data_IF_741017877085
#
_entry.id   IF_741017877085
#
_cell.length_a   1.000
_cell.length_b   1.000
_cell.length_c   1.000
_cell.angle_alpha   90.00
_cell.angle_beta   90.00
_cell.angle_gamma   90.00
#
_symmetry.space_group_name_H-M   'P 1'
#
loop_
_entity.id
_entity.type
_entity.pdbx_description
1 polymer ?
#
# COMPACT_ATOMS: atom_id res chain seq x y z
N UNK A 1 -21.17 16.72 -1.11
CA UNK A 1 -19.94 17.46 -0.95
C UNK A 1 -18.99 15.57 -0.88
N UNK A 2 -18.00 16.17 -1.55
CA UNK A 2 -16.85 14.81 -1.56
C UNK A 2 -16.32 15.70 -0.23
N UNK A 3 -15.38 14.18 0.58
CA UNK A 3 -15.12 14.42 1.90
C UNK A 3 -13.42 15.70 2.39
N UNK A 4 -13.35 16.18 1.14
CA UNK A 4 -12.34 17.04 1.27
C UNK A 4 -12.81 18.61 0.84
N UNK A 5 -14.60 18.56 0.69
CA UNK A 5 -15.04 20.04 0.49
C UNK A 5 -14.89 20.34 -0.89
N UNK A 6 -14.33 19.57 -1.70
CA UNK A 6 -14.18 20.29 -3.36
C UNK A 6 -15.28 19.77 -4.10
N UNK A 7 -15.95 20.68 -4.75
CA UNK A 7 -16.77 20.10 -5.43
C UNK A 7 -15.68 19.65 -6.96
N UNK A 8 -15.99 17.90 -7.53
CA UNK A 8 -15.56 17.28 -8.46
C UNK A 8 -16.13 17.31 -9.91
N UNK A 9 -17.00 17.71 -9.78
CA UNK A 9 -18.09 17.89 -10.93
C UNK A 9 -17.33 18.49 -12.18
N UNK A 10 -16.58 19.40 -11.73
CA UNK A 10 -15.59 20.38 -12.73
C UNK A 10 -14.42 20.02 -13.30
N UNK A 11 -13.75 18.95 -12.66
CA UNK A 11 -12.57 17.73 -13.23
C UNK A 11 -12.64 17.22 -14.67
N UNK A 12 -11.22 18.23 -15.18
CA UNK A 12 -11.48 17.77 -16.36
C UNK A 12 -11.51 15.87 -16.78
N UNK A 13 -11.99 15.32 -17.98
CA UNK A 13 -11.92 14.56 -18.39
C UNK A 13 -10.91 14.06 -19.87
N UNK A 14 -10.13 13.04 -19.23
CA UNK A 14 -9.93 12.66 -20.35
C UNK A 14 -9.62 11.46 -21.19
N UNK A 15 -10.00 11.30 -22.66
CA UNK A 15 -10.05 9.98 -22.99
C UNK A 15 -8.60 9.35 -23.43
N UNK A 16 -8.69 7.90 -22.68
CA UNK A 16 -7.21 7.50 -23.00
C UNK A 16 -7.74 6.20 -23.27
N UNK A 17 -7.63 5.63 -24.58
CA UNK A 17 -8.08 4.53 -24.76
C UNK A 17 -6.61 3.35 -24.89
N UNK A 18 -6.72 2.25 -24.01
CA UNK A 18 -5.71 1.46 -23.79
C UNK A 18 -5.22 1.11 -24.96
N UNK A 19 -5.78 0.51 -25.79
CA UNK A 19 -5.43 0.21 -27.55
C UNK A 19 -4.95 1.38 -28.44
N UNK A 20 -5.08 2.24 -28.02
CA UNK A 20 -3.83 3.80 -28.61
C UNK A 20 -2.98 4.55 -27.45
N UNK A 21 -1.79 4.17 -28.52
CA UNK A 21 -0.59 4.40 -27.89
C UNK A 21 -0.38 5.89 -27.20
N UNK A 22 -1.16 6.41 -28.78
CA UNK A 22 -0.90 7.63 -28.97
C UNK A 22 -1.79 8.68 -27.80
N UNK A 23 -3.08 8.19 -27.67
CA UNK A 23 -3.84 8.69 -26.52
C UNK A 23 -3.64 8.36 -24.99
N UNK A 24 -2.50 7.52 -24.80
CA UNK A 24 -1.88 7.18 -24.01
C UNK A 24 -0.85 7.99 -23.34
N UNK A 25 -0.02 8.25 -24.61
CA UNK A 25 1.29 9.35 -24.56
C UNK A 25 0.37 11.05 -24.01
N UNK A 26 -0.06 11.23 -25.35
CA UNK A 26 -0.92 12.46 -24.82
C UNK A 26 -1.57 12.74 -23.39
N UNK A 27 -2.48 11.52 -22.67
CA UNK A 27 -2.54 11.63 -21.09
C UNK A 27 -1.24 12.12 -20.70
N UNK A 28 -0.33 10.77 -20.52
CA UNK A 28 0.64 10.47 -19.65
C UNK A 28 1.79 12.12 -19.67
N UNK A 29 1.97 12.95 -20.99
CA UNK A 29 2.43 13.93 -20.96
C UNK A 29 1.78 15.44 -19.95
N UNK A 30 0.60 15.09 -19.99
CA UNK A 30 -0.27 16.06 -18.83
C UNK A 30 0.18 15.65 -17.49
N UNK A 31 0.17 14.44 -16.78
CA UNK A 31 0.29 13.86 -15.65
C UNK A 31 1.79 14.27 -14.93
N UNK A 32 1.41 14.64 -13.70
CA UNK A 32 2.99 13.98 -12.99
C UNK A 32 3.11 12.38 -12.54
N UNK A 33 1.73 12.22 -12.01
CA UNK A 33 1.36 10.59 -11.51
C UNK A 33 -0.01 10.05 -12.48
N UNK A 34 0.19 9.25 -12.52
CA UNK A 34 -0.57 8.13 -13.29
C UNK A 34 -1.59 7.15 -11.99
N UNK A 35 -2.19 7.22 -11.61
CA UNK A 35 -3.07 6.41 -10.63
C UNK A 35 -3.71 5.57 -11.53
N UNK A 36 -3.51 4.56 -11.39
CA UNK A 36 -4.02 2.74 -12.17
C UNK A 36 -5.05 2.39 -11.28
N UNK A 37 -6.47 2.43 -11.46
CA UNK A 37 -7.11 1.66 -10.70
C UNK A 37 -7.98 0.23 -10.94
N UNK A 38 -7.87 0.15 -12.31
CA UNK A 38 -8.26 -0.69 -13.42
C UNK A 38 -7.46 -1.49 -14.05
N UNK A 39 -7.69 -2.95 -13.68
CA UNK A 39 -7.02 -4.25 -14.50
C UNK A 39 -8.05 -4.69 -15.76
N UNK A 40 -7.78 -5.71 -15.69
CA UNK A 40 -6.74 -6.69 -15.54
C UNK A 40 -5.51 -6.12 -16.23
N UNK A 41 -4.08 -5.99 -15.25
CA UNK A 41 -2.95 -5.63 -15.36
C UNK A 41 -2.31 -6.72 -16.47
N UNK A 42 -1.96 -7.68 -16.27
CA UNK A 42 -1.77 -8.13 -17.58
C UNK A 42 -1.75 -7.77 -18.50
N UNK A 43 -2.76 -7.33 -18.92
CA UNK A 43 -3.30 -7.16 -20.29
C UNK A 43 -3.15 -5.74 -20.85
N UNK A 44 -3.37 -5.03 -19.73
CA UNK A 44 -3.50 -3.80 -20.49
C UNK A 44 -2.53 -2.87 -19.31
N UNK A 45 -2.13 -3.31 -18.47
CA UNK A 45 -1.20 -2.58 -17.53
C UNK A 45 -0.13 -2.09 -18.18
N UNK A 46 0.72 -2.58 -18.79
CA UNK A 46 2.05 -2.45 -19.21
C UNK A 46 2.42 -1.34 -20.41
N UNK A 47 1.25 -1.14 -21.39
CA UNK A 47 0.93 0.13 -22.30
C UNK A 47 0.49 1.35 -21.47
N UNK A 48 0.21 1.59 -19.88
CA UNK A 48 0.21 2.40 -19.23
C UNK A 48 1.26 2.60 -18.67
N UNK A 49 2.07 1.98 -18.36
CA UNK A 49 3.34 1.93 -17.53
C UNK A 49 4.13 2.58 -18.67
N UNK A 50 4.28 2.16 -19.41
CA UNK A 50 5.42 2.65 -20.63
C UNK A 50 4.63 4.12 -21.42
N UNK A 51 3.33 4.22 -21.73
CA UNK A 51 3.34 5.45 -21.72
C UNK A 51 3.80 6.51 -20.39
N UNK A 52 3.21 6.30 -19.10
CA UNK A 52 3.92 7.15 -17.74
C UNK A 52 5.07 7.02 -18.00
N UNK A 53 5.95 5.77 -17.90
CA UNK A 53 7.45 6.37 -18.25
C UNK A 53 8.13 7.05 -18.97
N UNK A 54 7.82 6.43 -20.04
CA UNK A 54 8.50 7.13 -21.73
C UNK A 54 7.85 8.81 -21.33
N UNK A 55 6.90 9.69 -20.96
CA UNK A 55 6.63 10.50 -20.67
C UNK A 55 6.35 11.39 -19.77
N UNK A 56 7.52 10.86 -18.71
CA UNK A 56 7.90 11.69 -17.39
C UNK A 56 6.99 11.71 -16.52
N UNK A 57 5.89 10.86 -16.30
CA UNK A 57 4.89 10.62 -15.32
C UNK A 57 5.66 9.44 -14.76
N UNK A 58 5.17 9.61 -12.90
CA UNK A 58 5.15 7.99 -12.64
C UNK A 58 3.69 7.60 -12.59
N UNK A 59 4.03 5.89 -12.35
CA UNK A 59 2.80 5.59 -12.30
C UNK A 59 2.59 4.20 -11.08
N UNK A 60 1.57 4.52 -10.22
CA UNK A 60 0.55 3.78 -9.34
C UNK A 60 -0.75 2.80 -9.66
N UNK A 61 -0.50 1.67 -8.93
CA UNK A 61 -1.16 0.37 -9.57
C UNK A 61 -1.69 0.09 -8.09
N UNK A 62 -2.73 -0.62 -8.01
CA UNK A 62 -3.21 -1.88 -6.93
C UNK A 62 -3.37 -3.06 -8.01
N UNK A 63 -2.04 -3.53 -8.77
CA UNK A 63 -2.39 -4.67 -9.06
C UNK A 63 -2.04 -5.68 -7.89
N UNK A 64 -1.92 -6.94 -8.15
CA UNK A 64 -1.85 -8.10 -7.26
C UNK A 64 -1.28 -9.29 -7.91
N UNK A 65 -0.70 -9.26 -9.34
CA UNK A 65 -0.98 -10.24 -10.44
C UNK A 65 0.96 -10.65 -10.35
N UNK A 66 0.97 -11.18 -9.42
CA UNK A 66 3.02 -11.34 -9.73
C UNK A 66 3.79 -11.57 -10.20
N UNK A 67 3.41 -12.00 -12.10
CA UNK A 67 4.18 -12.21 -13.26
C UNK A 67 4.05 -10.44 -13.74
N UNK A 68 2.91 -9.77 -13.49
CA UNK A 68 2.83 -8.17 -14.41
C UNK A 68 3.78 -7.50 -12.83
N UNK A 69 3.76 -7.35 -11.76
CA UNK A 69 4.67 -6.89 -11.07
C UNK A 69 6.30 -6.69 -11.21
N UNK A 70 6.54 -8.17 -11.47
CA UNK A 70 7.85 -8.54 -12.05
C UNK A 70 8.46 -7.92 -13.32
N UNK A 71 7.72 -8.21 -14.66
CA UNK A 71 8.23 -7.77 -15.70
C UNK A 71 8.02 -6.48 -15.49
N UNK A 72 7.32 -5.37 -15.07
CA UNK A 72 7.08 -3.97 -15.00
C UNK A 72 8.83 -3.60 -14.36
N UNK A 73 8.81 -4.32 -13.49
CA UNK A 73 9.73 -4.46 -12.76
C UNK A 73 11.31 -4.42 -13.98
N UNK A 74 11.59 -5.36 -14.64
CA UNK A 74 12.47 -5.65 -15.80
C UNK A 74 12.35 -5.07 -16.88
N UNK A 75 11.39 -4.75 -17.37
CA UNK A 75 10.78 -3.75 -18.71
C UNK A 75 11.42 -2.58 -18.61
N UNK A 76 10.87 -2.25 -16.98
CA UNK A 76 10.96 -0.29 -16.99
C UNK A 76 11.71 0.23 -15.89
N UNK A 77 12.53 -0.38 -15.06
CA UNK A 77 13.12 -0.48 -13.42
C UNK A 77 14.34 0.64 -14.17
N UNK A 78 14.60 0.52 -15.05
CA UNK A 78 16.19 1.30 -15.27
C UNK A 78 15.78 2.67 -16.35
N UNK A 79 14.52 2.46 -16.96
CA UNK A 79 14.54 3.77 -17.94
C UNK A 79 13.17 4.67 -16.91
N UNK A 80 12.62 3.91 -15.66
CA UNK A 80 11.97 5.03 -14.75
C UNK A 80 13.35 5.50 -14.09
N UNK A 81 14.01 4.95 -13.87
CA UNK A 81 15.33 5.56 -12.93
C UNK A 81 16.08 6.70 -13.78
N UNK A 82 16.21 6.39 -15.04
CA UNK A 82 16.91 7.39 -15.57
C UNK A 82 16.17 8.73 -16.01
N UNK A 83 14.84 8.43 -16.55
CA UNK A 83 13.74 9.78 -16.18
C UNK A 83 13.46 10.34 -14.57
N UNK A 84 14.12 9.66 -13.86
CA UNK A 84 13.65 10.35 -12.80
C UNK A 84 12.44 9.79 -12.36
N UNK A 85 11.39 8.89 -13.02
CA UNK A 85 10.17 8.76 -12.68
C UNK A 85 9.74 7.44 -11.56
N UNK A 86 8.82 7.16 -10.58
CA UNK A 86 8.50 6.20 -9.92
C UNK A 86 7.34 5.22 -10.39
N UNK A 87 7.77 3.54 -10.79
CA UNK A 87 6.74 2.88 -11.06
C UNK A 87 6.41 2.02 -9.91
N UNK A 88 5.33 1.98 -9.50
CA UNK A 88 5.14 1.29 -7.87
C UNK A 88 3.70 0.70 -7.99
N UNK A 89 3.93 -1.09 -7.77
CA UNK A 89 2.71 -1.51 -8.21
C UNK A 89 2.15 -1.96 -6.35
N UNK A 90 0.90 -3.04 -6.70
CA UNK A 90 0.57 -3.45 -5.21
C UNK A 90 0.54 -2.21 -4.31
N UNK A 91 -0.06 -1.18 -4.60
CA UNK A 91 -0.72 0.13 -3.57
C UNK A 91 -2.20 -0.31 -2.64
N UNK A 92 -2.40 -1.40 -3.00
CA UNK A 92 -3.86 -2.02 -2.50
C UNK A 92 -4.05 -1.95 -1.12
N UNK A 93 -5.04 -2.16 -0.41
CA UNK A 93 -5.41 -2.84 1.09
C UNK A 93 -4.47 -4.23 1.54
N UNK A 94 -4.73 -4.97 0.63
CA UNK A 94 -4.06 -6.20 0.49
C UNK A 94 -2.36 -6.14 0.78
N UNK A 95 -1.99 -5.46 0.25
CA UNK A 95 -0.47 -5.22 0.00
C UNK A 95 0.11 -4.31 1.00
N UNK A 96 -0.10 -2.61 0.93
CA UNK A 96 0.14 -1.99 2.05
C UNK A 96 0.70 -2.43 3.58
N UNK A 97 -1.16 -2.68 3.98
CA UNK A 97 -0.67 -2.92 6.01
C UNK A 97 -0.11 -3.86 5.97
N UNK A 98 0.38 -5.22 5.15
CA UNK A 98 1.51 -5.96 5.47
C UNK A 98 2.61 -6.33 4.86
N UNK A 99 2.51 -5.06 4.17
CA UNK A 99 4.09 -4.55 3.85
C UNK A 99 4.93 -3.38 5.01
N UNK A 100 3.94 -2.70 5.66
CA UNK A 100 4.36 -2.04 6.62
C UNK A 100 4.05 -2.49 8.05
N UNK A 101 3.52 -4.15 8.27
CA UNK A 101 3.19 -4.94 9.36
C UNK A 101 4.94 -5.57 9.27
N UNK A 102 5.32 -5.87 7.99
CA UNK A 102 6.08 -6.56 7.89
C UNK A 102 7.55 -5.82 8.16
N UNK A 103 7.67 -4.14 7.65
CA UNK A 103 8.45 -3.57 8.15
C UNK A 103 8.75 -3.09 9.53
N UNK A 104 7.40 -2.59 9.91
CA UNK A 104 7.52 -2.52 11.33
C UNK A 104 7.96 -4.07 12.59
N UNK A 105 7.98 -4.86 12.18
CA UNK A 105 8.71 -6.04 12.75
C UNK A 105 10.14 -5.79 12.32
N UNK A 106 10.35 -5.83 11.27
CA UNK A 106 11.91 -5.69 10.96
C UNK A 106 12.60 -4.78 11.86
N UNK A 107 11.91 -3.78 11.73
CA UNK A 107 12.63 -2.62 12.52
C UNK A 107 12.85 -2.44 14.15
N UNK A 108 11.62 -3.36 14.96
CA UNK A 108 11.47 -3.55 16.24
C UNK A 108 12.19 -4.54 16.74
N UNK A 109 12.23 -5.60 16.23
CA UNK A 109 12.50 -6.94 16.23
C UNK A 109 14.05 -7.18 16.65
N UNK A 110 14.31 -7.49 18.13
CA UNK A 110 15.55 -7.74 18.80
C UNK A 110 16.52 -8.69 18.61
N UNK A 111 16.89 -8.87 16.76
CA UNK A 111 18.11 -9.74 16.35
C UNK A 111 17.52 -9.89 15.17
N UNK A 112 17.64 -11.46 14.63
CA UNK A 112 17.62 -11.41 13.28
C UNK A 112 15.94 -12.01 12.64
N UNK A 113 15.49 -11.54 12.46
CA UNK A 113 14.03 -12.46 12.21
C UNK A 113 13.95 -13.46 11.14
N UNK A 114 13.45 -14.25 11.41
CA UNK A 114 13.45 -15.65 10.57
C UNK A 114 12.49 -15.44 9.46
N UNK A 115 11.25 -15.82 10.19
CA UNK A 115 9.73 -15.46 9.48
C UNK A 115 8.53 -15.20 10.11
N UNK A 116 7.98 -14.28 9.26
CA UNK A 116 6.74 -13.94 9.90
C UNK A 116 5.23 -14.48 9.03
N UNK A 117 4.97 -15.05 10.00
CA UNK A 117 3.53 -15.61 9.90
C UNK A 117 2.06 -14.40 9.81
N UNK A 118 1.61 -14.12 9.07
CA UNK A 118 0.64 -12.95 8.83
C UNK A 118 -1.00 -13.93 8.66
N UNK A 119 -2.00 -13.05 9.94
CA UNK A 119 -3.55 -13.81 9.24
C UNK A 119 -4.03 -12.01 9.41
N UNK A 120 -5.21 -12.62 8.60
CA UNK A 120 -6.19 -11.55 8.76
C UNK A 120 -7.20 -11.66 8.58
N UNK A 121 -8.20 -10.24 9.44
CA UNK A 121 -9.80 -11.21 9.76
C UNK A 121 -10.18 -9.99 9.16
N UNK A 122 -11.59 -9.23 8.64
CA UNK A 122 -12.72 -8.85 8.09
C UNK A 122 -13.46 -9.00 8.67
N UNK A 123 -13.90 -8.07 9.36
CA UNK A 123 -15.33 -7.75 9.78
C UNK A 123 -16.03 -6.63 8.53
N UNK A 124 -17.15 -7.28 7.37
CA UNK A 124 -17.63 -6.46 6.56
C UNK A 124 -18.91 -6.34 7.00
N UNK A 125 -19.37 -4.97 7.10
CA UNK A 125 -20.53 -4.79 7.44
C UNK A 125 -21.79 -4.90 6.19
N UNK A 126 -21.40 -5.38 4.99
CA UNK A 126 -22.07 -6.12 3.88
C UNK A 126 -21.58 -7.66 3.99
N UNK A 127 -21.09 -8.64 4.89
CA UNK A 127 -21.31 -9.96 4.14
C UNK A 127 -20.74 -10.24 3.40
N UNK A 128 -20.10 -9.44 2.70
CA UNK A 128 -19.42 -9.40 1.26
C UNK A 128 -20.38 -9.60 -0.12
N UNK A 129 -21.71 -9.17 0.52
CA UNK A 129 -22.67 -8.87 -0.79
C UNK A 129 -22.58 -7.37 -1.33
N UNK A 130 -21.82 -7.43 -2.76
CA UNK A 130 -22.15 -6.13 -3.72
C UNK A 130 -23.26 -5.39 -4.42
N UNK A 131 -23.38 -4.33 -3.49
CA UNK A 131 -25.13 -3.82 -4.01
C UNK A 131 -24.56 -2.60 -4.89
N UNK A 132 -25.07 -2.18 -6.08
CA UNK A 132 -24.56 -1.29 -7.41
C UNK A 132 -24.67 0.27 -6.20
N UNK A 133 -25.50 0.34 -5.36
CA UNK A 133 -25.32 1.48 -4.41
C UNK A 133 -24.32 1.37 -3.71
N UNK A 134 -23.40 0.35 -3.27
CA UNK A 134 -22.61 0.62 -2.48
C UNK A 134 -23.03 0.41 -1.12
N UNK A 135 -22.00 0.13 0.57
CA UNK A 135 -22.74 -0.26 1.42
C UNK A 135 -23.41 1.56 2.50
N UNK A 136 -23.96 1.06 3.33
CA UNK A 136 -24.65 2.14 3.89
C UNK A 136 -23.42 2.91 4.71
N UNK A 137 -23.74 4.02 5.23
CA UNK A 137 -22.69 4.70 6.03
C UNK A 137 -22.81 3.51 7.51
N UNK A 138 -23.40 3.28 8.31
CA UNK A 138 -23.50 2.57 8.90
C UNK A 138 -23.06 1.31 9.17
N UNK A 139 -23.05 0.77 8.00
CA UNK A 139 -22.20 -0.61 7.50
C UNK A 139 -20.64 -0.17 6.93
N UNK A 140 -19.97 1.01 6.83
CA UNK A 140 -19.00 1.53 6.26
C UNK A 140 -18.54 1.95 8.02
N UNK A 141 -18.94 2.65 8.41
CA UNK A 141 -18.90 2.34 10.10
C UNK A 141 -18.61 1.62 10.96
N UNK A 142 -19.25 0.44 10.89
CA UNK A 142 -18.98 -1.09 11.49
C UNK A 142 -17.88 -1.94 11.04
N UNK A 143 -17.69 -1.94 10.25
CA UNK A 143 -16.51 -2.42 9.23
C UNK A 143 -15.20 -2.16 9.78
N UNK A 144 -14.34 -3.50 9.54
CA UNK A 144 -13.40 -3.33 10.52
C UNK A 144 -12.40 -4.34 9.72
N UNK A 145 -10.69 -4.28 9.62
CA UNK A 145 -9.73 -4.94 9.43
C UNK A 145 -8.65 -5.51 10.79
N UNK A 146 -8.27 -6.63 11.24
CA UNK A 146 -7.21 -6.68 11.67
C UNK A 146 -6.19 -7.63 11.15
N UNK A 147 -4.99 -6.98 11.23
CA UNK A 147 -3.81 -8.15 11.08
C UNK A 147 -3.29 -8.57 11.95
N UNK A 148 -2.55 -9.92 12.12
CA UNK A 148 -1.68 -10.12 13.03
C UNK A 148 -0.40 -10.61 12.00
N UNK A 149 0.50 -10.49 12.67
CA UNK A 149 1.71 -10.47 12.29
C UNK A 149 2.25 -11.58 13.46
N UNK A 150 2.37 -12.69 13.22
CA UNK A 150 3.56 -13.72 14.35
C UNK A 150 4.96 -13.67 13.76
N UNK A 151 5.95 -12.70 14.15
CA UNK A 151 7.31 -12.99 13.89
C UNK A 151 8.04 -14.08 14.60
N UNK A 152 9.12 -14.46 14.08
CA UNK A 152 9.81 -15.47 14.69
C UNK A 152 11.24 -15.50 13.98
N UNK A 153 12.61 -15.23 15.01
CA UNK A 153 13.78 -15.06 15.06
C UNK A 153 14.53 -15.24 15.80
N UNK A 154 16.07 -15.06 15.40
CA UNK A 154 17.36 -15.17 16.50
C UNK A 154 17.45 -14.24 17.78
N UNK A 155 17.89 -14.30 19.02
CA UNK A 155 18.09 -13.12 19.73
C UNK A 155 19.67 -12.92 19.15
N UNK A 156 20.49 -13.29 18.65
CA UNK A 156 21.48 -12.94 18.01
C UNK A 156 21.46 -12.08 16.56
N UNK A 157 22.50 -11.06 16.44
CA UNK A 157 22.14 -10.62 14.56
C UNK A 157 23.51 -11.56 14.48
N UNK A 158 23.38 -11.76 13.10
CA UNK A 158 24.46 -12.51 12.35
C UNK A 158 25.01 -11.71 11.04
N UNK A 159 26.03 -11.58 10.32
CA UNK A 159 26.11 -11.20 8.96
C UNK A 159 25.04 -11.25 7.72
N UNK A 160 24.69 -11.22 7.17
CA UNK A 160 23.52 -11.59 6.09
C UNK A 160 24.24 -13.16 5.07
N UNK A 161 25.76 -13.33 5.31
CA UNK A 161 26.12 -14.04 4.66
C UNK A 161 26.30 -15.55 5.55
N UNK A 162 26.03 -15.25 6.75
CA UNK A 162 25.82 -16.38 8.02
C UNK A 162 24.86 -17.08 8.28
N UNK A 163 24.80 -18.06 8.32
CA UNK A 163 23.04 -19.01 8.77
C UNK A 163 23.27 -18.94 10.53
N UNK A 164 21.97 -18.95 10.74
CA UNK A 164 21.31 -19.33 12.15
C UNK A 164 21.49 -20.86 12.44
N UNK A 165 21.93 -21.43 13.32
CA UNK A 165 21.88 -22.66 13.40
C UNK A 165 20.74 -23.17 14.81
N UNK A 166 19.96 -24.11 14.58
CA UNK A 166 19.25 -24.05 15.39
C UNK A 166 17.80 -23.66 15.21
N UNK A 167 16.27 -23.89 15.99
CA UNK A 167 15.16 -23.19 15.95
C UNK A 167 15.37 -21.67 16.42
N UNK A 168 14.22 -20.99 15.92
CA UNK A 168 14.01 -19.40 16.38
C UNK A 168 13.77 -19.58 17.97
N UNK A 169 14.49 -18.57 18.80
CA UNK A 169 14.61 -18.75 20.05
C UNK A 169 13.90 -17.05 20.55
N UNK A 170 13.44 -16.24 19.46
CA UNK A 170 12.60 -15.22 19.79
C UNK A 170 11.00 -15.43 19.28
N UNK A 171 10.36 -14.51 19.75
CA UNK A 171 9.06 -14.00 18.84
C UNK A 171 8.48 -12.81 19.57
N UNK A 172 7.80 -12.03 18.47
CA UNK A 172 7.08 -11.27 18.76
C UNK A 172 5.60 -10.90 17.83
N UNK A 173 4.41 -10.21 18.37
CA UNK A 173 3.46 -10.34 17.84
C UNK A 173 3.00 -8.64 17.45
N UNK A 174 2.93 -8.37 16.24
CA UNK A 174 2.32 -7.14 16.04
C UNK A 174 0.95 -6.96 15.54
N UNK A 175 0.23 -6.60 16.18
CA UNK A 175 -1.53 -5.90 15.20
C UNK A 175 -1.47 -4.49 14.73
N UNK A 176 -2.27 -5.23 13.19
CA UNK A 176 -2.40 -3.44 12.52
C UNK A 176 -3.89 -3.75 12.42
N UNK A 177 -4.30 -2.32 13.35
CA UNK A 177 -6.25 -2.62 13.19
C UNK A 177 -6.22 -1.01 12.06
N UNK A 178 -7.38 -1.61 11.26
CA UNK A 178 -7.87 0.22 10.71
C UNK A 178 -9.86 -0.37 10.43
N UNK A 179 -10.12 0.74 10.15
CA UNK A 179 -11.21 1.15 9.48
C UNK A 179 -11.94 -0.36 7.95
N UNK A 180 -12.94 -0.12 7.44
CA UNK A 180 -12.97 -0.74 5.80
C UNK A 180 -12.31 -0.90 5.55
N UNK A 181 -11.90 -2.11 4.79
CA UNK A 181 -10.39 -2.50 3.92
C UNK A 181 -10.98 -2.42 2.70
N UNK A 182 -12.26 -1.78 2.23
CA UNK A 182 -12.09 -1.65 0.72
C UNK A 182 -12.12 -0.19 -0.08
N UNK A 183 -13.14 0.56 1.17
CA UNK A 183 -13.14 1.76 1.11
C UNK A 183 -12.95 3.09 1.61
N UNK A 184 -12.12 2.16 2.52
CA UNK A 184 -11.53 3.70 3.65
C UNK A 184 -9.72 3.11 3.92
N UNK A 185 -9.58 2.08 3.76
CA UNK A 185 -8.18 1.56 3.77
C UNK A 185 -6.96 1.91 2.62
N UNK A 186 -7.98 1.79 1.62
CA UNK A 186 -7.41 1.55 0.14
C UNK A 186 -7.01 3.10 -0.19
N UNK A 187 -8.01 4.20 0.11
CA UNK A 187 -8.06 5.47 -0.31
C UNK A 187 -6.70 5.90 0.14
N UNK A 188 -6.68 5.60 1.90
CA UNK A 188 -5.62 6.02 2.75
C UNK A 188 -4.48 5.71 2.23
N UNK A 189 -4.28 4.59 2.06
CA UNK A 189 -3.30 4.20 1.59
C UNK A 189 -2.23 4.13 0.39
N UNK A 190 -3.33 4.91 -0.86
CA UNK A 190 -2.96 4.83 -1.84
C UNK A 190 -2.42 6.61 -2.09
N UNK A 191 -2.62 6.95 -1.12
CA UNK A 191 -2.45 8.50 -1.00
C UNK A 191 -1.47 8.63 -0.24
N UNK A 192 -1.10 8.30 0.98
CA UNK A 192 -0.14 8.48 1.75
C UNK A 192 1.53 7.94 1.58
N UNK A 193 1.89 7.02 -0.08
CA UNK A 193 3.34 7.16 0.06
C UNK A 193 4.16 8.03 -0.55
N UNK A 194 3.83 9.52 -0.25
CA UNK A 194 4.83 10.18 -0.95
C UNK A 194 4.14 11.54 0.37
N UNK A 195 4.27 11.35 1.10
CA UNK A 195 4.55 11.98 3.08
C UNK A 195 4.83 11.21 3.78
N UNK A 196 6.40 11.94 4.29
CA UNK A 196 7.02 11.13 5.41
C UNK A 196 6.09 10.66 6.74
N UNK A 197 6.29 9.32 6.93
CA UNK A 197 5.59 8.09 7.68
C UNK A 197 5.49 9.52 9.07
N UNK A 198 3.96 9.06 9.04
CA UNK A 198 3.85 9.46 10.59
C UNK A 198 4.75 9.21 12.01
N UNK A 199 5.82 9.92 12.41
CA UNK A 199 6.06 9.47 13.92
C UNK A 199 4.89 9.00 14.69
N UNK A 200 5.59 7.32 14.79
CA UNK A 200 5.20 6.48 15.68
C UNK A 200 5.65 6.67 16.72
N UNK A 201 4.27 7.15 18.21
CA UNK A 201 5.03 7.48 19.34
C UNK A 201 4.19 6.13 20.30
N UNK A 202 5.44 6.04 20.82
CA UNK A 202 4.92 4.19 22.13
C UNK A 202 5.33 3.17 21.96
N UNK A 203 6.23 3.22 22.80
CA UNK A 203 6.95 1.73 22.63
C UNK A 203 6.68 1.14 23.82
N UNK A 204 6.35 -0.27 24.55
CA UNK A 204 6.15 -1.22 25.34
C UNK A 204 6.75 -2.41 24.71
N UNK A 205 7.77 -3.09 25.09
CA UNK A 205 8.29 -4.42 24.78
C UNK A 205 8.06 -4.82 26.38
N UNK A 206 7.30 -5.87 26.72
CA UNK A 206 7.28 -6.77 27.94
C UNK A 206 6.99 -8.71 26.93
N UNK A 207 8.24 -8.99 27.57
CA UNK A 207 7.76 -10.35 27.41
C UNK A 207 6.86 -10.52 27.93
N UNK A 208 5.58 -11.15 27.10
CA UNK A 208 3.97 -11.58 27.48
C UNK A 208 2.90 -10.56 27.14
N UNK A 209 3.84 -9.16 27.03
CA UNK A 209 1.78 -8.76 26.66
C UNK A 209 2.02 -8.12 24.78
N UNK A 210 0.84 -7.98 24.14
CA UNK A 210 0.69 -7.67 22.83
C UNK A 210 0.16 -6.26 22.45
N UNK A 211 1.42 -5.94 21.96
CA UNK A 211 1.47 -4.40 21.36
C UNK A 211 0.07 -4.02 20.28
N UNK A 212 -0.44 -2.65 20.83
CA UNK A 212 -1.49 -2.37 19.49
C UNK A 212 -0.92 -1.67 18.96
N UNK A 213 -1.32 -1.00 17.37
CA UNK A 213 -1.14 -0.02 16.90
C UNK A 213 -2.34 0.39 16.51
N UNK A 214 -2.63 1.78 16.79
CA UNK A 214 -3.98 2.44 16.40
C UNK A 214 -3.58 3.71 15.43
N UNK A 215 -3.85 3.43 13.79
CA UNK A 215 -4.40 4.34 13.01
C UNK A 215 -5.49 5.53 14.04
N UNK A 216 -4.39 6.79 13.86
CA UNK A 216 -4.83 8.50 14.75
C UNK A 216 -4.44 8.92 13.42
N UNK A 217 -6.20 9.21 12.74
CA UNK A 217 -5.96 10.34 11.99
C UNK A 217 -5.69 11.56 12.12
N UNK A 218 -4.65 12.17 11.95
CA UNK A 218 -3.76 13.67 12.79
C UNK A 218 -4.33 14.82 11.87
N UNK A 219 -5.46 15.42 12.08
CA UNK A 219 -6.57 16.65 11.72
C UNK A 219 -5.48 17.78 11.85
N UNK A 220 -4.30 17.93 11.31
CA UNK A 220 -4.35 19.38 10.79
C UNK A 220 -2.56 19.44 9.81
N UNK A 221 -3.06 19.50 8.48
CA UNK A 221 -1.80 20.46 7.38
C UNK A 221 -1.57 21.30 7.69
N UNK A 222 -2.27 22.44 8.43
CA UNK A 222 -1.97 23.56 8.32
C UNK A 222 -0.57 24.57 9.04
N UNK A 223 0.66 23.47 9.37
CA UNK A 223 1.61 24.41 9.78
C UNK A 223 3.12 23.61 9.37
N UNK A 224 3.13 23.26 8.69
CA UNK A 224 4.25 23.15 7.47
C UNK A 224 4.94 23.77 6.04
N UNK A 225 3.89 24.76 6.14
CA UNK A 225 4.74 26.11 5.03
C UNK A 225 5.22 27.41 5.90
N UNK A 226 6.41 27.27 5.92
CA UNK A 226 7.00 28.28 6.60
C UNK A 226 8.63 27.84 6.34
#
# INVERSE_FOLDING_TARGET
MSREGKDLKSTPIIIADSSDETSLAEMAKQAKVILNAVGPYRLYGEVVVKAAVENGASHVDISGEPAFLEKMQMLYGEKAKEKGVYVVGACGWDSIPCDMGVNFVKEHFDGDVNHVETFVQMNSGSFGLFKRAGPTKEQMEEASFTYWFFAYGYSDRKPLEEQHNGKPDQKMVVTCKGPDAGYMATKVVSSQRHQHLPKLSSIHTLNHSVSHFKWKLRRDISRWCS
#
